data_IF_244126160855
#
_entry.id   IF_244126160855
#
_cell.length_a   1.000
_cell.length_b   1.000
_cell.length_c   1.000
_cell.angle_alpha   90.00
_cell.angle_beta   90.00
_cell.angle_gamma   90.00
#
_symmetry.space_group_name_H-M   'P 1'
#
loop_
_entity.id
_entity.type
_entity.pdbx_description
1 polymer ?
#
# COMPACT_ATOMS: atom_id res chain seq x y z
N UNK A 1 15.47 -5.55 -6.70
CA UNK A 1 15.22 -4.10 -7.61
C UNK A 1 13.69 -3.71 -7.18
N UNK A 2 12.89 -4.96 -7.25
CA UNK A 2 11.54 -4.41 -6.80
C UNK A 2 11.15 -4.12 -5.15
N UNK A 3 11.70 -4.15 -4.24
CA UNK A 3 11.94 -3.25 -2.98
C UNK A 3 13.13 -2.38 -2.70
N UNK A 4 13.68 -1.81 -3.43
CA UNK A 4 14.51 -0.50 -3.55
C UNK A 4 13.62 0.54 -3.63
N UNK A 5 13.71 1.38 -2.03
CA UNK A 5 13.55 2.59 -2.45
C UNK A 5 14.14 3.52 -3.22
N UNK A 6 13.52 4.25 -4.42
CA UNK A 6 14.12 5.02 -5.57
C UNK A 6 13.70 6.67 -4.73
N UNK A 7 12.79 6.78 -4.83
CA UNK A 7 12.28 8.60 -4.76
C UNK A 7 11.26 8.26 -3.46
N UNK A 8 11.58 9.09 -2.68
CA UNK A 8 10.47 9.49 -1.24
C UNK A 8 9.09 9.88 -1.59
N UNK A 9 8.13 9.42 -0.92
CA UNK A 9 6.65 9.95 -1.32
C UNK A 9 6.51 11.04 0.17
N UNK A 10 6.27 12.10 -0.62
CA UNK A 10 6.17 13.75 0.11
C UNK A 10 4.91 14.06 0.24
N UNK A 11 3.80 13.12 0.30
CA UNK A 11 2.17 13.34 0.21
C UNK A 11 1.75 12.60 1.05
N UNK A 12 0.38 13.65 1.76
CA UNK A 12 -0.34 12.66 3.02
C UNK A 12 -0.76 11.54 3.21
N UNK A 13 -1.26 11.73 1.28
CA UNK A 13 -2.07 10.39 0.75
C UNK A 13 -1.68 10.01 -0.40
N UNK A 14 -2.25 8.94 -1.02
CA UNK A 14 -1.79 8.57 -2.58
C UNK A 14 -2.97 9.22 -3.24
N UNK A 15 -4.24 9.61 -2.97
CA UNK A 15 -4.97 11.08 -3.63
C UNK A 15 -5.49 11.30 -2.75
N UNK A 16 -6.51 12.95 -3.20
CA UNK A 16 -6.34 13.19 -4.24
C UNK A 16 -4.64 13.71 -5.00
N UNK A 17 -4.86 13.66 -6.02
CA UNK A 17 -2.98 14.04 -6.90
C UNK A 17 -2.56 15.10 -6.71
N UNK A 18 -1.77 15.94 -6.86
CA UNK A 18 -0.73 17.13 -6.77
C UNK A 18 -1.20 17.76 -5.70
N UNK A 19 -0.99 17.14 -4.31
CA UNK A 19 -1.40 17.64 -2.90
C UNK A 19 -0.07 18.67 -2.52
N UNK A 20 -0.27 19.34 -1.50
CA UNK A 20 1.52 19.85 -1.13
C UNK A 20 2.25 19.16 -0.62
N UNK A 21 3.34 19.17 -0.69
CA UNK A 21 4.29 18.19 -0.18
C UNK A 21 4.04 18.48 1.53
N UNK A 22 4.17 17.39 2.42
CA UNK A 22 4.58 17.53 3.48
C UNK A 22 5.49 18.10 4.17
N UNK A 23 5.93 18.46 5.36
CA UNK A 23 7.01 19.37 6.01
C UNK A 23 8.21 17.87 6.01
N UNK A 24 9.30 17.77 6.43
CA UNK A 24 10.37 16.46 6.20
C UNK A 24 9.94 16.22 7.84
N UNK A 25 9.77 16.91 8.35
CA UNK A 25 9.10 16.10 9.43
C UNK A 25 8.10 15.02 9.99
N UNK A 26 7.34 15.24 9.32
CA UNK A 26 5.60 14.77 8.76
C UNK A 26 6.06 13.44 7.63
N UNK A 27 6.52 13.40 7.12
CA UNK A 27 6.71 12.62 6.22
C UNK A 27 7.51 11.16 6.91
N UNK A 28 7.07 10.14 5.74
CA UNK A 28 6.95 8.75 5.85
C UNK A 28 8.43 8.50 5.72
N UNK A 29 8.90 7.74 6.77
CA UNK A 29 10.53 7.42 6.64
C UNK A 29 10.30 5.94 5.83
N UNK A 30 9.77 5.11 6.37
CA UNK A 30 8.60 3.39 5.84
C UNK A 30 8.15 3.34 4.90
N UNK A 31 8.17 4.64 4.07
CA UNK A 31 7.28 4.66 2.86
C UNK A 31 8.30 5.15 1.00
N UNK A 32 8.44 4.63 0.06
CA UNK A 32 8.46 5.20 -1.10
C UNK A 32 8.43 4.89 -2.30
N UNK A 33 8.26 5.87 -3.35
CA UNK A 33 8.07 5.11 -4.66
C UNK A 33 9.31 4.16 -5.04
N UNK A 34 9.12 2.79 -5.39
CA UNK A 34 9.96 2.32 -6.49
C UNK A 34 9.70 2.02 -7.97
N UNK A 35 10.28 1.13 -8.42
CA UNK A 35 10.08 0.81 -10.24
C UNK A 35 8.49 0.47 -10.37
N UNK A 36 7.77 1.26 -10.37
CA UNK A 36 5.99 1.16 -10.75
C UNK A 36 5.52 0.11 -9.81
N UNK A 37 6.20 0.16 -8.31
CA UNK A 37 5.40 0.07 -7.30
C UNK A 37 5.45 0.62 -6.31
N UNK A 38 5.00 0.92 -5.06
CA UNK A 38 4.99 1.59 -4.02
C UNK A 38 5.54 0.32 -2.67
N UNK A 39 6.61 0.88 -2.31
CA UNK A 39 7.70 0.34 -1.13
C UNK A 39 7.37 0.44 -0.29
N UNK A 40 7.42 -0.30 0.69
CA UNK A 40 7.13 0.22 2.31
C UNK A 40 8.27 -0.86 3.03
N UNK A 41 8.47 -0.27 4.53
CA UNK A 41 9.06 -1.16 5.55
C UNK A 41 8.26 -1.30 6.55
N UNK A 42 8.11 -2.84 6.91
CA UNK A 42 7.22 -3.36 8.23
C UNK A 42 7.77 -4.15 9.46
N UNK A 43 6.63 -4.56 10.03
CA UNK A 43 7.11 -5.68 11.10
C UNK A 43 8.20 -6.66 10.07
N UNK A 44 7.67 -7.53 9.31
CA UNK A 44 8.40 -8.22 8.70
C UNK A 44 9.50 -8.01 7.74
N UNK A 45 9.66 -7.29 7.80
CA UNK A 45 10.90 -6.19 6.65
C UNK A 45 10.27 -5.46 5.57
N UNK A 46 10.99 -5.34 4.35
CA UNK A 46 10.53 -4.81 3.58
C UNK A 46 9.45 -5.51 2.32
N UNK A 47 8.65 -4.58 1.85
CA UNK A 47 7.74 -4.82 1.04
C UNK A 47 7.60 -4.07 -0.03
N UNK A 48 6.83 -4.80 -1.08
CA UNK A 48 6.13 -3.61 -2.11
C UNK A 48 4.88 -4.34 -2.14
N UNK A 49 4.03 -2.78 -3.04
CA UNK A 49 2.63 -3.49 -3.30
C UNK A 49 2.30 -2.32 -4.40
N UNK A 50 1.35 -2.89 -4.95
CA UNK A 50 0.42 -1.76 -6.54
C UNK A 50 -1.08 -1.56 -6.29
N UNK A 51 -1.60 -1.17 -5.77
CA UNK A 51 -3.35 -0.97 -5.74
C UNK A 51 -3.37 0.05 -7.23
N UNK A 52 -4.99 -0.82 -7.74
CA UNK A 52 -5.47 -0.06 -8.81
C UNK A 52 -7.35 -0.58 -8.73
N UNK A 53 -7.70 0.98 -9.05
CA UNK A 53 -8.94 1.24 -8.72
C UNK A 53 -9.59 1.92 -10.17
N UNK A 54 -10.84 1.52 -10.15
CA UNK A 54 -11.89 2.62 -11.01
C UNK A 54 -13.45 2.33 -10.59
N UNK A 55 -13.78 2.33 -11.20
CA UNK A 55 -15.29 3.08 -10.26
C UNK A 55 -16.24 1.84 -10.74
N UNK A 56 -15.44 0.85 -10.56
CA UNK A 56 -16.29 -0.18 -10.73
C UNK A 56 -15.12 -1.58 -9.82
N UNK A 57 -13.96 -1.51 -10.31
CA UNK A 57 -13.46 -2.97 -9.32
C UNK A 57 -12.12 -2.15 -9.01
N UNK A 58 -12.35 -3.04 -7.93
CA UNK A 58 -10.36 -2.72 -7.41
C UNK A 58 -9.15 -4.13 -7.13
N UNK A 59 -8.18 -3.78 -7.28
CA UNK A 59 -7.21 -5.13 -6.65
C UNK A 59 -6.16 -4.40 -6.07
N UNK A 60 -5.04 -5.43 -5.40
CA UNK A 60 -4.13 -5.07 -4.57
C UNK A 60 -2.91 -6.22 -4.89
N UNK A 61 -1.82 -6.11 -5.02
CA UNK A 61 -1.07 -7.04 -5.15
C UNK A 61 0.16 -6.59 -4.05
N UNK A 62 0.69 -7.45 -3.11
CA UNK A 62 1.25 -7.07 -1.77
C UNK A 62 2.36 -8.44 -1.85
N UNK A 63 3.67 -7.68 -1.52
CA UNK A 63 4.76 -9.23 -1.26
C UNK A 63 5.43 -8.50 0.47
N UNK A 64 5.84 -9.45 0.55
CA UNK A 64 7.46 -9.11 1.53
C UNK A 64 8.48 -10.08 1.12
N UNK A 65 8.99 -9.36 0.88
CA UNK A 65 10.41 -9.63 0.25
C UNK A 65 11.15 -11.08 1.28
N UNK A 66 11.52 -10.88 2.47
CA UNK A 66 12.24 -11.72 3.32
C UNK A 66 11.59 -12.65 3.57
N UNK A 67 10.10 -12.99 3.38
CA UNK A 67 8.89 -14.02 3.18
C UNK A 67 9.25 -14.98 2.23
N UNK A 68 9.32 -13.98 0.95
CA UNK A 68 9.20 -14.28 -0.60
C UNK A 68 7.60 -15.14 -0.76
N UNK A 69 6.31 -14.30 -0.20
CA UNK A 69 5.49 -14.25 -0.12
C UNK A 69 4.54 -13.22 -0.48
N UNK A 70 3.85 -13.24 -1.42
CA UNK A 70 2.99 -12.90 -2.36
C UNK A 70 1.24 -12.81 -2.03
N UNK A 71 0.36 -11.77 -2.28
CA UNK A 71 -1.11 -11.89 -2.21
C UNK A 71 -1.62 -10.98 -3.75
N UNK A 72 -2.47 -11.65 -3.98
CA UNK A 72 -3.04 -10.78 -5.17
C UNK A 72 -4.74 -10.77 -4.79
N UNK A 73 -5.11 -9.95 -4.77
CA UNK A 73 -7.07 -9.88 -4.33
C UNK A 73 -7.15 -8.95 -5.94
N UNK A 74 -8.21 -9.26 -6.53
CA UNK A 74 -9.23 -8.89 -7.13
C UNK A 74 -10.28 -8.76 -7.15
N UNK A 75 -11.36 -7.74 -6.98
CA UNK A 75 -12.89 -7.66 -6.63
C UNK A 75 -13.11 -6.62 -7.96
N UNK A 76 -14.61 -7.68 -8.20
CA UNK A 76 -15.36 -7.24 -9.05
C UNK A 76 -16.85 -6.04 -9.30
N UNK A 77 -16.32 -5.16 -7.54
CA UNK A 77 -16.70 -4.43 -7.14
C UNK A 77 -16.04 -3.32 -6.31
N UNK A 78 -15.88 -2.29 -6.17
CA UNK A 78 -15.47 -1.41 -5.74
C UNK A 78 -15.68 -1.23 -4.23
N UNK A 79 -16.40 -1.80 -3.27
CA UNK A 79 -16.32 -2.22 -2.05
C UNK A 79 -15.86 -3.18 -1.61
N UNK A 80 -15.10 -3.91 -2.26
CA UNK A 80 -14.14 -5.05 -1.86
C UNK A 80 -13.17 -4.39 -1.26
N UNK A 81 -12.60 -3.26 -2.07
CA UNK A 81 -11.75 -2.35 -1.24
C UNK A 81 -11.01 -2.42 0.59
N UNK A 82 -12.34 -2.45 1.24
CA UNK A 82 -12.48 -2.29 2.57
C UNK A 82 -12.12 -3.22 2.70
N UNK A 83 -12.21 -4.89 2.19
CA UNK A 83 -11.49 -5.76 2.87
C UNK A 83 -10.23 -6.29 2.82
N UNK A 84 -9.32 -5.60 1.85
CA UNK A 84 -8.17 -5.54 1.37
C UNK A 84 -6.66 -5.76 2.47
N UNK A 85 -7.13 -4.96 3.71
CA UNK A 85 -6.34 -5.32 4.89
C UNK A 85 -6.48 -6.18 5.60
N UNK A 86 -7.78 -6.89 5.98
CA UNK A 86 -7.96 -7.84 6.40
C UNK A 86 -7.35 -9.40 5.50
N UNK A 87 -7.89 -9.26 4.28
CA UNK A 87 -7.47 -10.83 3.64
C UNK A 87 -6.10 -10.64 3.13
N UNK A 88 -5.08 -9.19 3.48
CA UNK A 88 -3.97 -9.20 3.25
C UNK A 88 -3.42 -10.14 4.38
N UNK A 89 -4.15 -9.50 5.59
CA UNK A 89 -3.25 -10.03 7.07
C UNK A 89 -3.76 -11.41 7.02
N UNK A 90 -5.04 -12.00 7.02
CA UNK A 90 -4.97 -13.05 6.84
C UNK A 90 -4.12 -13.93 6.22
N UNK A 91 -4.01 -13.59 5.11
CA UNK A 91 -3.31 -14.26 3.86
C UNK A 91 -1.32 -14.50 4.51
N UNK A 92 -0.83 -13.03 4.54
CA UNK A 92 0.86 -12.70 4.83
C UNK A 92 1.18 -12.55 6.51
N UNK A 93 -0.37 -12.55 7.23
CA UNK A 93 -0.11 -11.75 8.79
C UNK A 93 -0.03 -10.31 8.54
N UNK A 94 0.51 -9.53 9.63
CA UNK A 94 0.79 -8.14 9.61
C UNK A 94 1.84 -7.77 8.94
N UNK A 95 1.74 -7.38 7.49
CA UNK A 95 2.67 -6.74 6.59
C UNK A 95 3.28 -5.59 7.02
N UNK A 96 2.53 -4.38 7.53
CA UNK A 96 2.97 -3.28 7.73
C UNK A 96 2.69 -2.31 6.85
N UNK A 97 2.05 -2.49 5.52
CA UNK A 97 1.41 -1.90 4.10
C UNK A 97 0.04 -0.74 4.26
N UNK A 98 0.95 0.45 4.25
CA UNK A 98 0.28 1.75 4.32
C UNK A 98 -1.00 2.18 4.25
N UNK A 99 -2.25 1.42 4.32
CA UNK A 99 -3.60 1.20 4.02
C UNK A 99 -4.20 2.83 3.95
N UNK A 100 -4.13 3.20 5.07
CA UNK A 100 -4.84 5.03 5.15
C UNK A 100 -4.20 5.49 4.89
N UNK A 101 -2.80 5.81 4.09
CA UNK A 101 -1.86 6.45 3.41
C UNK A 101 -2.86 6.02 1.72
N UNK A 102 -2.75 4.67 1.42
CA UNK A 102 -3.57 4.78 -0.12
C UNK A 102 -4.81 4.61 0.21
N UNK A 103 -5.73 4.62 1.00
CA UNK A 103 -7.17 4.67 0.78
C UNK A 103 -7.67 6.21 1.79
N UNK A 104 -6.97 6.62 2.21
CA UNK A 104 -7.06 7.58 2.95
C UNK A 104 -8.16 7.54 4.32
N UNK A 105 -9.71 8.10 4.40
CA UNK A 105 -10.39 7.72 5.27
C UNK A 105 -11.15 6.34 5.20
N UNK A 106 -10.75 5.88 4.00
CA UNK A 106 -11.52 4.52 4.00
C UNK A 106 -11.75 3.73 5.48
N UNK A 107 -12.97 3.42 5.94
CA UNK A 107 -13.06 2.25 7.20
C UNK A 107 -13.22 0.94 6.37
N UNK A 108 -12.30 0.42 6.96
CA UNK A 108 -11.91 -0.92 6.28
C UNK A 108 -12.94 -2.24 7.56
N UNK A 109 -12.89 -2.95 6.81
CA UNK A 109 -13.63 -4.44 7.88
C UNK A 109 -11.94 -5.03 8.86
N UNK A 110 -12.31 -5.44 9.94
CA UNK A 110 -11.61 -5.75 11.07
C UNK A 110 -11.58 -6.81 10.89
#
# INVERSE_FOLDING_TARGET
ELVRAQWPITTASQFPTLQDELAPAQRRRDLAAGLGVVVFQGPQGRGFYKGGHDDAVGNTLVCVARRQRCVVVLGNDVRAEAAFPALVRFVLGDTGVPWTWEYGGKAFVE
#
